data_IF_570454097518
#
_entry.id   IF_570454097518
#
_cell.length_a   1.000
_cell.length_b   1.000
_cell.length_c   1.000
_cell.angle_alpha   90.00
_cell.angle_beta   90.00
_cell.angle_gamma   90.00
#
_symmetry.space_group_name_H-M   'P 1'
#
loop_
_entity.id
_entity.type
_entity.pdbx_description
1 polymer ?
#
# COMPACT_ATOMS: atom_id res chain seq x y z
N UNK A 1 30.76 -5.70 -31.54
CA UNK A 1 30.73 -5.40 -30.02
C UNK A 1 29.92 -4.12 -29.55
N UNK A 2 28.39 -4.05 -29.98
CA UNK A 2 28.19 -3.13 -29.13
C UNK A 2 27.42 -3.28 -27.88
N UNK A 3 28.61 -2.40 -27.22
CA UNK A 3 28.26 -2.60 -25.41
C UNK A 3 26.87 -1.69 -25.10
N UNK A 4 25.75 -2.47 -24.87
CA UNK A 4 24.96 -1.83 -24.81
C UNK A 4 24.46 -0.55 -23.97
N UNK A 5 24.16 0.47 -24.73
CA UNK A 5 24.05 2.01 -23.82
C UNK A 5 22.78 2.22 -22.73
N UNK A 6 22.05 1.31 -22.66
CA UNK A 6 21.11 1.00 -21.52
C UNK A 6 21.61 0.41 -20.44
N UNK A 7 22.60 -0.14 -20.06
CA UNK A 7 23.65 -0.32 -18.69
C UNK A 7 24.06 0.83 -17.72
N UNK A 8 24.09 1.88 -18.56
CA UNK A 8 24.76 3.11 -17.96
C UNK A 8 23.71 3.82 -17.35
N UNK A 9 22.79 3.88 -17.50
CA UNK A 9 21.60 4.93 -16.95
C UNK A 9 21.42 4.57 -15.48
N UNK A 10 21.39 5.36 -14.22
CA UNK A 10 20.93 4.90 -12.90
C UNK A 10 19.60 4.49 -12.93
N UNK A 11 19.45 3.18 -12.09
CA UNK A 11 18.38 2.28 -12.12
C UNK A 11 17.20 3.02 -11.07
N UNK A 12 16.18 2.54 -11.09
CA UNK A 12 15.33 2.69 -10.09
C UNK A 12 14.70 0.94 -9.72
N UNK A 13 15.23 0.97 -8.54
CA UNK A 13 14.86 -0.53 -7.43
C UNK A 13 13.91 -0.44 -7.27
N UNK A 14 12.52 -1.47 -7.31
CA UNK A 14 11.14 -2.04 -7.16
C UNK A 14 11.50 -3.37 -6.26
N UNK A 15 10.80 -3.31 -4.97
CA UNK A 15 10.98 -4.13 -3.89
C UNK A 15 9.21 -4.59 -4.30
N UNK A 16 9.06 -5.82 -4.54
CA UNK A 16 7.17 -5.68 -4.15
C UNK A 16 6.75 -6.47 -5.66
N UNK A 17 7.81 -6.02 -6.97
CA UNK A 17 7.80 -6.18 -7.96
C UNK A 17 6.62 -7.10 -8.91
N UNK A 18 6.71 -7.84 -8.00
CA UNK A 18 5.55 -9.08 -8.67
C UNK A 18 4.12 -8.94 -7.98
N UNK A 19 3.83 -8.25 -7.02
CA UNK A 19 1.99 -7.87 -6.76
C UNK A 19 1.74 -7.22 -7.88
N UNK A 20 0.21 -7.20 -7.38
CA UNK A 20 -0.84 -6.63 -8.40
C UNK A 20 -0.13 -4.78 -8.94
N UNK A 21 -0.25 -4.45 -7.22
CA UNK A 21 0.33 -2.96 -7.16
C UNK A 21 1.99 -3.21 -8.34
N UNK A 22 2.43 -3.61 -8.16
CA UNK A 22 4.29 -3.71 -8.10
C UNK A 22 4.49 -4.10 -10.21
N UNK A 23 2.98 -4.52 -10.24
CA UNK A 23 2.87 -4.58 -11.70
C UNK A 23 2.29 -3.99 -12.41
N UNK A 24 1.37 -2.90 -12.15
CA UNK A 24 1.18 -1.86 -12.53
C UNK A 24 1.62 -0.42 -12.07
N UNK A 25 2.68 -0.70 -11.61
CA UNK A 25 3.91 0.80 -11.50
C UNK A 25 5.05 0.56 -12.28
N UNK A 26 5.26 -1.31 -12.59
CA UNK A 26 6.21 -1.44 -13.54
C UNK A 26 5.78 -0.82 -14.79
N UNK A 27 4.45 -1.32 -15.44
CA UNK A 27 3.78 -1.20 -16.58
C UNK A 27 4.40 0.12 -17.06
N UNK A 28 3.92 0.95 -16.07
CA UNK A 28 4.02 2.90 -15.70
C UNK A 28 5.36 3.54 -16.18
N UNK A 29 5.94 2.56 -15.35
CA UNK A 29 7.75 3.14 -14.95
C UNK A 29 9.10 2.63 -15.78
N UNK A 30 8.37 1.95 -16.62
CA UNK A 30 9.53 0.93 -17.15
C UNK A 30 9.29 1.80 -19.13
N UNK A 31 9.00 2.56 -19.35
CA UNK A 31 9.28 2.74 -20.41
C UNK A 31 9.80 4.52 -20.37
N UNK A 32 9.92 4.65 -19.18
CA UNK A 32 11.08 5.83 -18.96
C UNK A 32 12.18 5.87 -17.89
N UNK A 33 12.03 4.34 -17.24
CA UNK A 33 13.23 4.20 -16.44
C UNK A 33 14.07 2.89 -16.89
N UNK A 34 15.10 2.88 -16.50
CA UNK A 34 15.67 1.45 -15.69
C UNK A 34 14.94 0.90 -14.93
N UNK A 35 14.78 -0.26 -14.80
CA UNK A 35 14.35 -0.54 -13.52
C UNK A 35 14.82 -2.16 -12.96
N UNK A 36 15.09 -2.40 -11.69
CA UNK A 36 15.89 -3.67 -11.17
C UNK A 36 14.62 -4.03 -10.27
N UNK A 37 13.93 -5.07 -10.73
CA UNK A 37 12.76 -5.79 -9.38
C UNK A 37 13.31 -6.82 -8.53
N UNK A 38 12.96 -6.44 -7.50
CA UNK A 38 13.32 -7.87 -6.74
C UNK A 38 12.09 -8.36 -5.58
N UNK A 39 11.72 -9.47 -6.17
CA UNK A 39 10.73 -10.39 -5.29
C UNK A 39 11.15 -11.41 -5.17
N UNK A 40 10.53 -12.20 -3.81
CA UNK A 40 10.68 -13.49 -3.80
C UNK A 40 9.93 -14.31 -4.77
N UNK A 41 8.89 -14.33 -5.35
CA UNK A 41 7.67 -14.45 -6.55
C UNK A 41 8.62 -13.96 -7.78
N UNK A 42 8.25 -15.15 -9.06
CA UNK A 42 8.82 -14.66 -10.38
C UNK A 42 7.64 -13.62 -10.74
N UNK A 43 8.01 -12.80 -11.73
CA UNK A 43 7.29 -11.68 -12.91
C UNK A 43 6.70 -12.10 -13.67
N UNK A 44 5.68 -13.18 -13.77
CA UNK A 44 5.14 -13.67 -14.92
C UNK A 44 5.10 -12.78 -15.67
N UNK A 45 5.19 -12.58 -17.40
CA UNK A 45 5.07 -12.08 -18.15
C UNK A 45 5.35 -10.02 -18.02
N UNK A 46 6.35 -10.18 -17.33
CA UNK A 46 7.08 -8.97 -17.39
C UNK A 46 7.92 -8.20 -18.81
N UNK A 47 7.87 -6.90 -18.53
CA UNK A 47 8.73 -6.40 -19.83
C UNK A 47 10.20 -6.90 -20.00
N UNK A 48 10.48 -6.93 -21.27
CA UNK A 48 11.69 -7.98 -21.43
C UNK A 48 13.20 -6.96 -20.85
N UNK A 49 12.41 -5.34 -20.63
CA UNK A 49 13.51 -4.53 -20.07
C UNK A 49 13.74 -4.40 -18.72
N UNK A 50 12.66 -4.71 -17.80
CA UNK A 50 13.06 -4.98 -16.64
C UNK A 50 13.84 -6.24 -16.35
N UNK A 51 15.20 -5.97 -15.38
CA UNK A 51 16.12 -6.90 -15.03
C UNK A 51 15.01 -7.09 -13.81
N UNK A 52 15.02 -8.50 -13.42
CA UNK A 52 14.50 -9.27 -12.25
C UNK A 52 15.31 -9.83 -11.29
N UNK A 53 15.77 -9.79 -10.11
CA UNK A 53 16.23 -11.04 -9.10
C UNK A 53 15.01 -11.01 -8.41
N UNK A 54 14.88 -12.52 -8.50
CA UNK A 54 13.99 -13.21 -7.58
C UNK A 54 14.55 -13.74 -6.17
N UNK A 55 14.49 -12.45 -5.26
CA UNK A 55 15.55 -12.61 -4.21
C UNK A 55 14.26 -12.58 -2.94
N UNK A 56 14.86 -12.88 -1.88
CA UNK A 56 14.91 -11.97 -0.26
C UNK A 56 15.21 -11.26 0.57
N UNK A 57 15.15 -10.19 0.83
CA UNK A 57 15.19 -9.31 1.39
C UNK A 57 16.68 -9.22 2.60
N UNK A 58 16.09 -10.07 3.19
CA UNK A 58 16.66 -10.66 4.22
C UNK A 58 17.72 -11.15 4.28
N UNK A 59 17.73 -11.95 2.95
CA UNK A 59 19.17 -12.49 2.18
C UNK A 59 20.25 -11.78 2.24
N UNK A 60 22.04 -11.55 2.20
CA UNK A 60 22.70 -11.29 1.94
C UNK A 60 22.69 -10.65 0.69
N UNK A 61 22.46 -12.02 -0.39
CA UNK A 61 22.79 -11.78 -1.90
C UNK A 61 22.48 -10.77 -2.27
N UNK A 62 20.65 -9.99 -1.85
CA UNK A 62 20.04 -8.95 -2.03
C UNK A 62 20.90 -7.46 -1.70
N UNK A 63 21.81 -7.48 -1.30
CA UNK A 63 23.24 -6.36 -1.06
C UNK A 63 23.74 -6.51 -2.79
N UNK A 64 23.60 -7.60 -3.02
CA UNK A 64 24.69 -7.40 -4.44
C UNK A 64 23.92 -6.22 -5.56
N UNK A 65 22.55 -6.40 -5.51
CA UNK A 65 21.94 -5.23 -6.35
C UNK A 65 22.68 -3.80 -5.96
N UNK A 66 22.78 -3.90 -5.08
CA UNK A 66 22.79 -2.29 -4.48
C UNK A 66 24.56 -1.91 -4.49
N UNK A 67 25.33 -3.10 -4.64
CA UNK A 67 26.95 -2.81 -4.70
C UNK A 67 26.88 -2.76 -6.07
N UNK A 68 26.33 -3.63 -6.81
CA UNK A 68 26.50 -3.25 -8.54
C UNK A 68 26.36 -2.48 -9.37
N UNK A 69 25.28 -1.87 -8.63
CA UNK A 69 24.50 -0.40 -10.01
C UNK A 69 24.53 0.75 -9.30
N UNK A 70 24.47 1.46 -10.41
CA UNK A 70 24.48 2.80 -9.79
C UNK A 70 22.54 3.36 -9.53
N UNK A 71 21.98 3.26 -8.77
CA UNK A 71 21.29 3.32 -8.15
C UNK A 71 20.34 4.90 -7.72
N UNK A 72 18.97 5.51 -8.46
CA UNK A 72 18.80 6.63 -8.36
C UNK A 72 17.62 6.86 -7.31
N UNK A 73 16.64 6.07 -6.57
CA UNK A 73 15.69 5.61 -6.27
C UNK A 73 15.54 3.92 -5.84
N UNK A 74 14.83 3.85 -4.74
CA UNK A 74 14.29 2.84 -4.23
C UNK A 74 12.76 3.32 -3.90
N UNK A 75 11.95 2.14 -4.82
CA UNK A 75 10.61 2.34 -4.46
C UNK A 75 10.24 0.83 -3.41
N UNK A 76 9.52 1.22 -2.21
CA UNK A 76 9.93 0.11 -1.57
C UNK A 76 8.23 -1.01 -1.69
N UNK A 77 7.66 -1.59 -2.13
CA UNK A 77 6.14 -2.31 -2.16
C UNK A 77 6.41 -3.63 -1.56
N UNK A 78 7.37 -4.15 -0.87
CA UNK A 78 8.03 -5.98 -0.31
C UNK A 78 7.01 -5.20 1.09
N UNK A 79 5.89 -5.39 1.28
CA UNK A 79 5.16 -6.07 2.84
C UNK A 79 4.31 -6.63 1.97
N UNK A 80 4.23 -7.87 3.07
CA UNK A 80 3.27 -9.02 2.96
C UNK A 80 2.47 -8.63 3.97
N UNK A 81 1.13 -8.90 3.76
CA UNK A 81 -0.35 -9.09 3.97
C UNK A 81 -1.13 -10.54 4.07
N UNK A 82 -0.38 -11.55 4.67
CA UNK A 82 -1.34 -12.94 4.25
C UNK A 82 -1.88 -13.26 5.61
N UNK A 83 -2.89 -13.50 5.87
CA UNK A 83 -3.33 -13.64 7.25
C UNK A 83 -3.53 -14.97 7.99
N UNK A 84 -3.00 -15.90 6.65
CA UNK A 84 -2.84 -17.78 7.38
C UNK A 84 -1.28 -17.91 7.72
N UNK A 85 -0.22 -16.70 7.51
CA UNK A 85 1.24 -17.03 7.61
C UNK A 85 1.19 -16.64 9.15
N UNK A 86 2.10 -17.14 10.08
CA UNK A 86 1.98 -17.08 11.47
C UNK A 86 2.67 -15.44 11.54
N UNK A 87 2.71 -14.61 12.60
CA UNK A 87 3.04 -13.41 13.07
C UNK A 87 4.47 -13.40 12.99
N UNK A 88 5.32 -14.64 13.01
CA UNK A 88 6.57 -14.49 13.14
C UNK A 88 7.15 -14.00 12.15
N UNK A 89 6.50 -14.86 10.88
CA UNK A 89 6.98 -14.39 9.57
C UNK A 89 6.63 -13.48 8.92
N UNK A 90 5.65 -13.09 9.70
CA UNK A 90 5.08 -11.62 8.67
C UNK A 90 6.42 -10.54 9.28
N UNK A 91 6.14 -10.41 10.88
CA UNK A 91 7.47 -9.92 11.20
C UNK A 91 8.78 -10.02 10.61
N UNK A 92 9.36 -10.88 10.42
CA UNK A 92 10.41 -11.11 9.47
C UNK A 92 10.38 -11.02 8.56
N UNK A 93 9.23 -10.87 7.56
CA UNK A 93 9.70 -10.25 6.14
C UNK A 93 9.55 -8.97 5.98
N UNK A 94 8.06 -8.50 6.53
CA UNK A 94 8.37 -6.92 6.80
C UNK A 94 8.46 -5.94 7.46
N UNK A 95 9.12 -6.18 8.71
CA UNK A 95 10.14 -5.17 9.15
C UNK A 95 12.00 -5.20 9.05
N UNK A 96 12.13 -6.60 9.37
CA UNK A 96 13.65 -6.88 8.97
C UNK A 96 13.90 -7.00 7.96
N UNK A 97 13.29 -6.87 6.86
CA UNK A 97 13.36 -7.26 5.18
C UNK A 97 13.36 -5.42 4.98
N UNK A 98 12.38 -4.60 5.67
CA UNK A 98 12.45 -3.43 5.43
C UNK A 98 14.33 -2.66 6.13
N UNK A 99 14.17 -3.23 7.25
CA UNK A 99 15.18 -2.75 8.08
C UNK A 99 16.33 -2.73 6.63
N UNK A 100 17.03 -4.03 6.67
CA UNK A 100 18.13 -4.31 5.97
C UNK A 100 18.13 -3.72 4.50
N UNK A 101 16.84 -3.36 3.80
CA UNK A 101 16.65 -2.89 2.69
C UNK A 101 17.01 -0.87 2.83
N UNK A 102 16.64 -0.78 3.71
CA UNK A 102 17.14 0.96 4.30
C UNK A 102 18.42 0.99 5.08
N UNK A 103 19.47 -0.40 5.14
CA UNK A 103 20.54 -0.52 5.66
C UNK A 103 21.19 -0.32 4.44
N UNK A 104 21.18 -0.93 3.26
CA UNK A 104 21.31 -1.21 2.42
C UNK A 104 21.16 0.51 1.29
N UNK A 105 20.53 1.14 1.40
CA UNK A 105 19.72 2.37 0.80
C UNK A 105 21.12 3.79 1.92
N UNK A 106 21.44 3.49 2.72
CA UNK A 106 22.22 4.27 3.45
C UNK A 106 23.60 3.68 3.26
N UNK A 107 23.88 2.51 3.40
CA UNK A 107 25.29 2.02 2.91
C UNK A 107 25.81 2.27 1.44
N UNK A 108 24.84 2.68 0.70
CA UNK A 108 25.38 2.97 -0.76
C UNK A 108 24.73 3.85 -1.13
N UNK A 109 24.71 4.72 -0.85
CA UNK A 109 24.20 6.51 -0.57
C UNK A 109 22.99 6.84 -1.97
N UNK A 110 22.23 5.47 -1.42
CA UNK A 110 20.77 6.20 -2.82
C UNK A 110 20.02 6.89 -2.40
N UNK A 111 20.43 8.08 -3.37
CA UNK A 111 19.70 9.63 -3.37
C UNK A 111 18.32 9.60 -2.63
N UNK A 112 17.33 8.49 -3.13
CA UNK A 112 15.88 8.75 -3.18
C UNK A 112 15.39 7.12 -2.56
N UNK A 113 14.32 7.51 -1.31
CA UNK A 113 13.66 5.86 -1.21
C UNK A 113 12.45 6.14 -0.76
N UNK A 114 11.43 6.03 -1.52
CA UNK A 114 9.87 5.76 -1.65
C UNK A 114 9.44 4.57 -0.86
N UNK A 115 8.74 5.02 0.75
CA UNK A 115 8.14 3.35 1.46
C UNK A 115 6.69 3.87 1.47
N UNK A 116 6.03 2.24 0.99
CA UNK A 116 4.86 2.15 0.54
C UNK A 116 4.52 1.53 1.47
N UNK A 117 3.16 2.56 3.10
CA UNK A 117 2.39 2.24 3.72
C UNK A 117 1.12 2.28 3.55
N UNK A 118 0.20 2.60 4.64
CA UNK A 118 -0.92 2.75 4.33
C UNK A 118 -1.86 3.63 5.20
N UNK A 119 -2.95 4.17 4.68
CA UNK A 119 -3.99 5.08 5.99
C UNK A 119 -4.44 4.11 6.96
N UNK A 120 -4.46 2.64 6.73
CA UNK A 120 -4.93 1.91 8.08
C UNK A 120 -3.72 1.84 9.28
N UNK A 121 -3.10 2.78 9.00
CA UNK A 121 -1.85 3.07 10.10
C UNK A 121 -2.75 4.07 11.16
N UNK A 122 -3.21 4.41 11.11
CA UNK A 122 -3.96 5.44 12.20
C UNK A 122 -5.14 4.81 12.75
N UNK A 123 -5.94 3.89 11.85
CA UNK A 123 -6.80 2.97 12.66
C UNK A 123 -8.47 3.77 12.63
N UNK A 124 -9.21 3.16 12.50
CA UNK A 124 -10.48 3.58 12.59
C UNK A 124 -11.14 3.59 14.24
N UNK A 125 -11.44 5.01 14.71
CA UNK A 125 -11.74 5.04 16.04
C UNK A 125 -13.23 5.90 16.21
N UNK A 126 -13.97 6.12 17.34
CA UNK A 126 -14.79 6.95 17.08
C UNK A 126 -14.42 8.16 17.44
N UNK A 127 -13.34 8.40 18.12
CA UNK A 127 -12.62 9.52 18.52
C UNK A 127 -11.84 10.10 17.60
N UNK A 128 -11.65 9.42 16.14
CA UNK A 128 -11.43 10.44 14.70
C UNK A 128 -11.73 11.78 14.73
N UNK A 129 -10.60 12.54 14.29
CA UNK A 129 -11.07 13.56 13.54
C UNK A 129 -11.77 13.26 12.30
N UNK A 130 -12.71 14.30 11.63
CA UNK A 130 -13.23 13.81 9.91
C UNK A 130 -11.96 13.69 9.38
N UNK A 131 -10.98 14.13 9.33
CA UNK A 131 -9.58 14.29 8.39
C UNK A 131 -8.24 14.07 9.04
N UNK A 132 -7.87 12.78 9.50
CA UNK A 132 -6.51 12.96 9.74
C UNK A 132 -5.73 12.92 9.17
N UNK A 133 -4.72 14.44 9.39
CA UNK A 133 -3.27 14.77 8.91
C UNK A 133 -2.27 13.32 9.22
N UNK A 134 -1.17 13.81 8.12
CA UNK A 134 0.14 13.05 8.46
C UNK A 134 0.52 13.16 10.03
N UNK A 135 0.41 13.94 10.69
CA UNK A 135 0.94 14.43 11.77
C UNK A 135 -0.35 13.64 12.73
N UNK A 136 -1.26 12.88 12.65
CA UNK A 136 -2.23 12.25 13.82
C UNK A 136 -1.27 10.51 14.59
N UNK A 137 -1.89 10.36 15.48
CA UNK A 137 -1.06 9.39 15.58
C UNK A 137 -1.55 7.72 15.45
N UNK A 138 -0.25 6.80 15.20
CA UNK A 138 -0.54 5.55 14.44
C UNK A 138 -1.04 4.51 15.80
N UNK A 139 -2.71 4.75 15.94
CA UNK A 139 -3.33 4.07 16.85
C UNK A 139 -3.77 1.86 16.17
N UNK A 140 -3.69 2.11 15.16
CA UNK A 140 -4.54 1.09 14.56
C UNK A 140 -3.91 -0.35 15.23
N UNK A 141 -2.70 -0.37 15.63
CA UNK A 141 -1.90 -1.47 16.54
C UNK A 141 -2.86 -2.17 17.90
N UNK A 142 -3.51 -0.78 18.45
CA UNK A 142 -4.19 -0.95 19.73
C UNK A 142 -5.25 -1.96 19.63
N UNK A 143 -5.72 -1.70 18.21
CA UNK A 143 -7.26 -2.82 18.22
C UNK A 143 -7.09 -3.74 17.43
N UNK A 144 -6.16 -3.98 16.29
CA UNK A 144 -5.94 -4.69 15.34
C UNK A 144 -4.44 -5.28 15.41
N UNK A 145 -4.09 -6.74 15.34
CA UNK A 145 -2.34 -7.33 15.62
C UNK A 145 -2.24 -7.22 14.62
N UNK A 146 -2.74 -7.86 13.43
CA UNK A 146 -2.31 -8.02 12.13
C UNK A 146 -1.89 -6.20 11.59
N UNK A 147 -1.99 -4.91 11.69
CA UNK A 147 -1.34 -4.32 11.16
C UNK A 147 -0.08 -3.79 11.68
N UNK A 148 0.29 -4.32 13.11
CA UNK A 148 1.45 -3.66 13.92
C UNK A 148 2.79 -4.08 13.08
N UNK A 149 2.82 -4.89 12.26
CA UNK A 149 4.55 -4.68 11.21
C UNK A 149 4.45 -3.94 10.11
N UNK A 150 3.14 -3.54 9.87
CA UNK A 150 2.55 -2.29 8.98
C UNK A 150 2.93 -0.50 9.59
N UNK A 151 2.62 -0.82 11.08
CA UNK A 151 3.20 0.39 11.50
C UNK A 151 4.53 0.49 11.78
N UNK A 152 5.08 -0.60 12.21
CA UNK A 152 6.55 -0.71 12.51
C UNK A 152 7.39 -0.31 11.71
N UNK A 153 7.19 -0.63 10.01
CA UNK A 153 7.72 -0.61 8.49
C UNK A 153 7.60 1.09 8.31
N UNK A 154 6.33 1.63 8.84
CA UNK A 154 6.08 3.12 8.85
C UNK A 154 6.72 3.80 9.62
N UNK A 155 7.08 3.24 10.92
CA UNK A 155 8.54 4.19 12.07
C UNK A 155 9.28 3.65 11.56
N UNK A 156 10.13 2.78 11.00
CA UNK A 156 11.21 2.12 10.38
C UNK A 156 11.26 3.60 9.30
N UNK A 157 10.99 3.58 8.81
CA UNK A 157 11.04 4.72 7.78
C UNK A 157 10.96 5.86 8.05
N UNK A 158 10.11 6.32 8.80
CA UNK A 158 10.26 7.91 9.44
C UNK A 158 11.39 7.99 10.50
N UNK A 159 11.87 6.80 10.91
CA UNK A 159 12.99 7.07 11.83
C UNK A 159 13.93 7.24 10.68
N UNK A 160 14.03 6.45 9.71
CA UNK A 160 15.22 6.84 8.53
C UNK A 160 15.52 7.82 8.13
N UNK A 161 14.16 8.21 7.81
CA UNK A 161 14.20 10.16 7.30
C UNK A 161 14.54 11.01 8.50
N UNK A 162 14.83 11.08 9.48
CA UNK A 162 15.47 11.60 10.67
C UNK A 162 16.71 11.44 10.77
N UNK A 163 17.15 9.82 10.42
CA UNK A 163 18.64 9.68 10.52
C UNK A 163 19.33 10.02 9.65
N UNK A 164 18.30 10.01 8.22
CA UNK A 164 19.78 10.24 6.82
C UNK A 164 19.25 11.34 6.09
N UNK A 165 19.14 12.74 6.91
CA UNK A 165 18.65 14.31 6.14
C UNK A 165 19.10 14.06 4.65
N UNK A 166 20.17 13.57 4.18
CA UNK A 166 20.96 13.38 2.93
C UNK A 166 20.24 12.38 2.09
N UNK A 167 19.45 11.60 2.47
CA UNK A 167 18.77 10.75 1.54
C UNK A 167 17.33 11.01 1.89
N UNK A 168 16.50 11.44 0.26
CA UNK A 168 15.13 12.27 -0.15
C UNK A 168 14.34 10.42 0.56
N UNK A 169 13.84 10.65 1.60
CA UNK A 169 12.77 9.75 2.17
C UNK A 169 11.36 10.20 2.08
N UNK A 170 10.62 9.29 0.93
CA UNK A 170 9.16 10.05 0.96
C UNK A 170 8.32 8.70 1.50
N UNK A 171 7.33 9.01 1.86
CA UNK A 171 6.49 8.02 2.38
C UNK A 171 4.78 8.09 2.37
N UNK A 172 4.47 7.16 1.51
CA UNK A 172 3.29 7.33 1.29
C UNK A 172 2.12 6.44 1.72
N UNK A 173 1.41 7.16 2.69
CA UNK A 173 0.11 6.51 3.16
C UNK A 173 -1.39 6.42 2.12
N UNK A 174 -1.66 5.87 1.62
CA UNK A 174 -2.79 5.89 0.28
C UNK A 174 -3.69 5.21 1.19
N UNK A 175 -5.06 5.72 1.09
CA UNK A 175 -6.32 4.88 1.63
C UNK A 175 -6.44 4.02 0.81
N UNK A 176 -7.84 3.38 1.19
CA UNK A 176 -8.11 2.21 0.41
C UNK A 176 -7.74 1.72 -0.87
N UNK A 177 -6.49 1.06 -1.04
CA UNK A 177 -6.43 0.70 -3.14
C UNK A 177 -7.43 -0.28 -3.32
N UNK A 178 -8.59 0.20 -4.23
CA UNK A 178 -9.05 -0.98 -5.15
C UNK A 178 -8.26 -0.93 -6.89
N UNK A 179 -9.34 -1.72 -7.44
CA UNK A 179 -9.27 -1.87 -8.77
C UNK A 179 -9.03 -3.77 -9.08
N UNK A 180 -9.34 -3.57 -10.86
CA UNK A 180 -9.72 -5.00 -11.27
C UNK A 180 -9.08 -6.65 -10.57
N UNK A 181 -7.29 -6.05 -10.47
CA UNK A 181 -6.71 -7.25 -9.96
C UNK A 181 -6.41 -6.93 -8.67
N UNK A 182 -7.03 -5.58 -7.82
CA UNK A 182 -6.22 -6.19 -6.19
C UNK A 182 -7.10 -7.18 -5.55
N UNK A 183 -6.08 -7.62 -4.72
CA UNK A 183 -6.72 -8.61 -3.54
C UNK A 183 -6.62 -8.31 -2.21
N UNK A 184 -7.05 -7.53 -1.54
CA UNK A 184 -7.19 -7.07 -0.25
C UNK A 184 -8.24 -7.10 0.67
N UNK A 185 -8.04 -6.83 1.99
CA UNK A 185 -9.73 -6.99 2.55
C UNK A 185 -10.83 -6.06 2.42
N UNK A 186 -10.46 -4.49 1.72
CA UNK A 186 -11.63 -4.03 1.66
C UNK A 186 -11.75 -4.62 0.28
N UNK A 187 -11.08 -4.91 -0.48
CA UNK A 187 -11.09 -5.18 -2.14
C UNK A 187 -12.40 -6.32 -2.22
N UNK A 188 -12.11 -7.34 -1.05
CA UNK A 188 -12.93 -8.76 -1.42
C UNK A 188 -14.21 -8.43 -0.79
N UNK A 189 -14.54 -7.55 0.36
CA UNK A 189 -15.65 -7.07 1.03
C UNK A 189 -16.16 -6.94 0.20
N UNK A 190 -15.77 -5.54 -0.44
CA UNK A 190 -16.94 -4.85 -1.90
C UNK A 190 -17.18 -5.51 -3.09
N UNK A 191 -16.52 -6.78 -3.56
CA UNK A 191 -17.26 -8.02 -4.41
C UNK A 191 -18.05 -8.67 -3.42
N UNK A 192 -18.63 -8.76 -2.53
CA UNK A 192 -19.80 -8.99 -2.04
C UNK A 192 -20.83 -9.10 -2.85
N UNK A 193 -21.48 -10.41 -3.02
CA UNK A 193 -22.74 -9.25 -3.68
C UNK A 193 -24.25 -9.42 -2.55
N UNK A 194 -23.65 -9.66 -1.50
CA UNK A 194 -24.69 -9.38 -0.12
C UNK A 194 -23.21 -9.25 0.93
N UNK A 195 -22.78 -8.17 0.90
CA UNK A 195 -21.98 -8.05 2.14
C UNK A 195 -22.50 -7.30 3.71
N UNK A 196 -22.17 -7.93 4.63
CA UNK A 196 -22.98 -7.10 5.97
C UNK A 196 -22.10 -6.32 6.19
N UNK A 197 -23.63 -5.57 6.35
CA UNK A 197 -23.42 -4.38 7.16
C UNK A 197 -23.88 -4.03 8.33
N UNK A 198 -23.50 -3.04 9.02
CA UNK A 198 -23.78 -2.98 10.45
C UNK A 198 -25.09 -1.90 10.57
N UNK A 199 -26.52 -2.32 11.08
CA UNK A 199 -27.27 -2.06 11.69
C UNK A 199 -27.24 -0.80 11.76
N UNK A 200 -27.64 0.41 11.71
CA UNK A 200 -27.54 1.94 12.02
C UNK A 200 -26.08 2.64 11.80
N UNK A 201 -25.23 1.73 11.07
CA UNK A 201 -24.10 2.65 10.64
C UNK A 201 -23.78 2.80 8.89
N UNK A 202 -23.42 3.63 8.62
CA UNK A 202 -22.95 4.21 7.44
C UNK A 202 -21.61 4.82 6.90
N UNK A 203 -20.70 4.72 7.25
CA UNK A 203 -19.41 5.15 7.28
C UNK A 203 -19.17 5.48 6.13
N UNK A 204 -18.56 7.17 6.09
CA UNK A 204 -17.84 7.55 4.80
C UNK A 204 -16.62 6.67 4.70
N UNK A 205 -16.22 6.72 3.41
CA UNK A 205 -15.15 5.41 2.56
C UNK A 205 -14.55 6.24 1.75
N UNK A 206 -12.98 6.38 1.61
CA UNK A 206 -12.26 7.25 0.82
C UNK A 206 -11.31 5.52 -0.05
N UNK A 207 -11.90 5.56 -1.35
CA UNK A 207 -11.23 4.85 -2.50
C UNK A 207 -10.28 5.27 -3.15
N UNK A 208 -8.91 4.63 -3.55
CA UNK A 208 -7.89 5.24 -4.60
C UNK A 208 -8.12 4.16 -5.52
N UNK A 209 -8.02 4.74 -6.80
CA UNK A 209 -7.55 3.49 -7.83
C UNK A 209 -5.98 3.13 -7.87
N UNK A 210 -5.85 1.64 -7.87
CA UNK A 210 -4.54 1.14 -8.06
C UNK A 210 -3.41 2.07 -9.46
N UNK A 211 -4.36 2.33 -10.51
CA UNK A 211 -3.09 3.51 -11.14
C UNK A 211 -2.35 4.36 -10.77
N UNK A 212 -3.98 5.16 -9.98
CA UNK A 212 -3.20 6.39 -9.07
C UNK A 212 -2.39 6.46 -8.07
N UNK A 213 -2.36 4.93 -7.38
CA UNK A 213 -1.47 4.81 -6.43
C UNK A 213 -0.08 4.39 -6.79
N UNK A 214 -0.09 3.60 -8.31
CA UNK A 214 1.12 3.56 -9.21
C UNK A 214 1.67 4.74 -9.30
N UNK A 215 0.93 5.46 -10.07
CA UNK A 215 1.37 7.22 -10.48
C UNK A 215 1.61 7.85 -9.51
N UNK A 216 1.22 7.96 -8.52
CA UNK A 216 1.67 8.66 -7.48
C UNK A 216 3.23 8.08 -6.83
N UNK A 217 2.97 6.72 -6.23
CA UNK A 217 4.49 6.18 -6.49
C UNK A 217 5.90 6.32 -7.73
N UNK A 218 5.71 6.78 -9.18
CA UNK A 218 6.49 6.89 -9.78
C UNK A 218 6.78 8.03 -9.82
N UNK A 219 5.99 9.64 -9.16
CA UNK A 219 6.36 11.14 -8.98
C UNK A 219 6.68 11.11 -7.92
N UNK A 220 6.73 10.61 -6.89
CA UNK A 220 7.62 10.51 -6.19
C UNK A 220 8.92 9.59 -5.86
N UNK A 221 8.87 9.00 -6.85
CA UNK A 221 10.27 8.69 -6.87
C UNK A 221 11.22 9.48 -8.02
N UNK A 222 10.34 9.84 -8.86
CA UNK A 222 11.14 10.98 -9.73
C UNK A 222 10.90 12.23 -9.53
N UNK A 223 10.20 12.49 -8.83
CA UNK A 223 10.09 14.05 -8.86
C UNK A 223 11.02 14.78 -7.38
N UNK A 224 11.63 16.01 -7.67
CA UNK A 224 12.73 16.33 -6.25
C UNK A 224 11.64 16.84 -5.32
N UNK A 225 10.53 17.36 -5.33
CA UNK A 225 10.19 18.02 -4.19
C UNK A 225 9.49 17.22 -2.96
N UNK A 226 8.99 16.19 -3.24
CA UNK A 226 8.54 15.31 -2.12
C UNK A 226 8.89 14.78 -1.11
N UNK A 227 9.22 14.67 -0.10
CA UNK A 227 10.39 14.67 1.23
C UNK A 227 9.29 14.49 2.35
N UNK A 228 9.44 13.53 3.17
CA UNK A 228 8.31 13.18 4.67
C UNK A 228 7.06 12.17 4.08
N UNK A 229 6.54 12.61 4.69
CA UNK A 229 4.79 11.65 4.83
C UNK A 229 3.86 12.52 4.33
N UNK A 230 3.07 11.46 3.56
CA UNK A 230 1.83 11.89 2.75
C UNK A 230 1.08 10.89 3.22
N UNK A 231 0.17 11.14 3.13
CA UNK A 231 -1.35 10.72 2.83
C UNK A 231 -1.83 10.68 1.43
N UNK A 232 -2.35 9.64 0.58
CA UNK A 232 -2.62 9.70 -0.62
C UNK A 232 -4.47 9.47 -0.56
N UNK A 233 -4.77 10.36 -1.50
CA UNK A 233 -5.98 9.81 -1.24
C UNK A 233 -6.72 10.24 -2.77
N UNK A 234 -7.86 9.09 -2.80
CA UNK A 234 -8.53 8.66 -4.03
C UNK A 234 -9.73 10.58 -4.26
N UNK A 235 -10.55 10.47 -5.47
CA UNK A 235 -11.37 11.50 -5.59
C UNK A 235 -12.24 11.87 -4.77
N UNK A 236 -12.33 11.18 -3.67
CA UNK A 236 -13.40 12.06 -2.39
C UNK A 236 -13.46 11.27 -1.30
N UNK A 237 -14.69 10.99 -0.87
CA UNK A 237 -15.12 9.78 0.03
C UNK A 237 -16.59 9.93 -0.24
N UNK A 238 -16.97 8.99 -0.22
CA UNK A 238 -18.78 8.37 -0.44
C UNK A 238 -19.14 7.46 0.62
N UNK A 239 -20.57 7.30 1.18
CA UNK A 239 -21.16 6.59 1.84
C UNK A 239 -20.65 5.07 1.37
N UNK A 240 -20.51 3.84 2.48
CA UNK A 240 -20.62 2.87 2.02
C UNK A 240 -21.61 2.42 1.52
N UNK A 241 -22.73 2.75 1.63
CA UNK A 241 -24.20 2.27 1.21
C UNK A 241 -24.13 2.74 -0.34
N UNK A 242 -23.72 4.09 -0.49
CA UNK A 242 -23.35 4.55 -2.02
C UNK A 242 -22.49 3.68 -3.14
N UNK A 243 -21.78 2.98 -2.67
CA UNK A 243 -20.77 1.32 -2.59
C UNK A 243 -21.65 0.94 -3.06
N UNK A 244 -22.34 0.71 -2.36
CA UNK A 244 -22.97 -0.75 -2.61
C UNK A 244 -24.12 -0.72 -3.83
N UNK A 245 -24.55 0.69 -3.43
CA UNK A 245 -25.65 1.02 -4.71
C UNK A 245 -24.77 0.90 -6.47
N UNK A 246 -23.89 1.78 -6.05
CA UNK A 246 -23.45 1.50 -7.57
C UNK A 246 -22.92 0.29 -7.84
N UNK A 247 -22.44 -0.49 -6.97
CA UNK A 247 -22.14 -2.21 -7.51
C UNK A 247 -23.39 -2.79 -7.58
N UNK A 248 -24.76 -2.52 -7.58
CA UNK A 248 -26.09 -3.18 -7.46
C UNK A 248 -25.66 -4.75 -6.22
N UNK A 249 -25.26 -3.98 -5.00
CA UNK A 249 -25.23 -5.06 -3.82
C UNK A 249 -26.44 -5.26 -3.09
N UNK A 250 -26.73 -6.54 -2.63
CA UNK A 250 -27.86 -5.87 -1.33
C UNK A 250 -27.48 -6.34 -0.67
N UNK A 251 -27.30 -5.45 0.43
CA UNK A 251 -26.24 -5.60 1.90
C UNK A 251 -27.13 -6.33 2.71
N UNK A 252 -26.93 -7.22 3.67
CA UNK A 252 -27.61 -7.47 4.72
C UNK A 252 -27.42 -6.46 6.17
N UNK A 253 -27.97 -6.47 6.47
CA UNK A 253 -27.90 -5.40 7.76
C UNK A 253 -27.84 -6.16 9.49
N UNK A 254 -26.95 -6.30 10.01
CA UNK A 254 -26.52 -7.04 11.04
C UNK A 254 -26.17 -6.04 11.89
N UNK A 255 -27.21 -6.56 12.85
CA UNK A 255 -27.11 -6.03 14.61
C UNK A 255 -25.85 -6.19 14.91
N UNK A 256 -25.16 -4.51 15.84
CA UNK A 256 -23.60 -4.74 16.41
C UNK A 256 -23.61 -5.81 17.39
N UNK A 257 -24.50 -5.99 17.99
CA UNK A 257 -23.77 -7.00 19.47
C UNK A 257 -23.32 -8.57 18.78
N UNK A 258 -24.18 -9.09 17.33
CA UNK A 258 -24.02 -10.16 16.81
C UNK A 258 -23.53 -10.17 15.93
N UNK A 259 -22.92 -8.82 15.22
CA UNK A 259 -21.78 -9.11 14.49
C UNK A 259 -20.41 -9.47 14.57
N UNK A 260 -20.01 -8.65 15.80
CA UNK A 260 -18.51 -9.28 16.21
C UNK A 260 -18.35 -10.69 16.24
N UNK A 261 -18.90 -11.36 17.54
CA UNK A 261 -19.01 -12.92 17.63
C UNK A 261 -19.15 -13.74 16.41
N UNK A 262 -20.43 -13.41 15.66
CA UNK A 262 -20.24 -14.31 14.54
C UNK A 262 -19.50 -14.15 13.55
N UNK A 263 -18.72 -12.95 13.11
CA UNK A 263 -17.78 -13.16 12.30
C UNK A 263 -16.81 -13.85 12.50
N UNK A 264 -16.42 -13.97 14.46
CA UNK A 264 -15.36 -14.67 14.90
C UNK A 264 -15.41 -16.30 14.39
N UNK A 265 -16.65 -16.75 14.30
CA UNK A 265 -16.85 -18.02 14.51
C UNK A 265 -16.63 -18.47 12.76
N UNK A 266 -16.76 -17.65 11.81
CA UNK A 266 -16.76 -17.71 10.63
C UNK A 266 -15.69 -17.60 10.11
N UNK A 267 -14.78 -17.01 10.81
CA UNK A 267 -13.14 -16.44 10.61
C UNK A 267 -12.45 -17.88 11.28
N UNK A 268 -12.78 -18.17 12.04
CA UNK A 268 -12.00 -19.63 13.25
C UNK A 268 -13.00 -20.89 12.24
N UNK A 269 -13.57 -21.23 11.19
CA UNK A 269 -14.18 -21.98 10.66
C UNK A 269 -13.59 -21.81 9.39
N UNK A 270 -12.94 -20.85 8.75
CA UNK A 270 -12.81 -20.14 7.12
C UNK A 270 -13.07 -20.25 6.58
N UNK A 271 -14.86 -19.84 7.09
CA UNK A 271 -15.90 -19.80 5.96
C UNK A 271 -15.93 -18.20 5.55
N UNK A 272 -15.10 -16.78 6.52
CA UNK A 272 -15.11 -15.60 6.62
C UNK A 272 -13.68 -15.43 5.67
N UNK A 273 -13.22 -14.47 4.96
CA UNK A 273 -12.09 -13.66 4.57
C UNK A 273 -10.93 -12.81 5.46
N UNK A 274 -12.19 -12.38 6.59
CA UNK A 274 -11.62 -11.15 6.96
C UNK A 274 -11.91 -11.62 8.51
N UNK A 275 -10.36 -11.03 9.67
CA UNK A 275 -11.08 -11.22 11.11
C UNK A 275 -12.29 -10.29 11.40
N UNK A 276 -12.28 -10.48 12.93
CA UNK A 276 -13.12 -9.76 13.78
C UNK A 276 -12.82 -7.92 13.68
N UNK A 277 -11.73 -7.84 13.90
CA UNK A 277 -11.05 -6.24 14.07
C UNK A 277 -11.74 -5.43 12.70
N UNK A 278 -11.52 -5.95 11.63
CA UNK A 278 -11.78 -5.34 10.53
C UNK A 278 -13.19 -5.39 10.10
N UNK A 279 -13.97 -5.25 11.22
CA UNK A 279 -15.69 -4.67 11.67
C UNK A 279 -15.29 -2.85 11.63
N UNK A 280 -14.24 -3.10 12.63
CA UNK A 280 -13.86 -0.96 12.88
C UNK A 280 -14.47 -0.67 11.81
N UNK A 281 -14.01 -1.00 10.63
CA UNK A 281 -13.54 -0.22 9.48
C UNK A 281 -14.74 -0.07 8.73
N UNK A 282 -15.80 -0.56 9.05
CA UNK A 282 -17.31 -0.71 8.07
C UNK A 282 -18.03 0.21 9.77
N UNK A 283 -17.67 0.60 10.59
CA UNK A 283 -18.41 0.97 11.50
C UNK A 283 -17.74 2.94 12.01
N UNK A 284 -16.40 3.22 12.38
CA UNK A 284 -15.65 4.25 12.34
C UNK A 284 -15.19 4.67 11.01
N UNK A 285 -15.20 5.84 11.37
CA UNK A 285 -14.63 6.59 9.81
C UNK A 285 -12.73 6.29 10.18
N UNK A 286 -11.73 6.53 8.99
CA UNK A 286 -10.37 6.72 9.24
C UNK A 286 -10.08 7.15 7.86
N UNK A 287 -10.88 8.91 7.36
CA UNK A 287 -10.86 9.47 6.41
C UNK A 287 -9.54 10.37 6.62
N UNK A 288 -8.65 10.59 5.88
CA UNK A 288 -7.43 11.34 6.27
C UNK A 288 -7.65 12.65 5.14
N UNK A 289 -6.86 13.37 5.75
CA UNK A 289 -6.51 14.55 4.28
C UNK A 289 -5.25 13.97 3.80
N UNK A 290 -5.41 14.47 2.27
CA UNK A 290 -4.56 13.95 0.95
C UNK A 290 -3.96 16.01 0.86
N UNK A 291 -4.00 17.10 1.34
CA UNK A 291 -4.04 18.19 0.61
C UNK A 291 -2.76 18.78 0.83
N UNK A 292 -1.58 17.93 1.28
CA UNK A 292 -0.58 18.13 1.41
C UNK A 292 0.36 17.61 0.38
N UNK A 293 0.12 16.37 -0.03
CA UNK A 293 0.26 15.45 -1.48
C UNK A 293 -0.05 16.32 -2.60
N UNK A 294 -1.18 16.68 -2.77
CA UNK A 294 -2.16 17.06 -3.91
C UNK A 294 -1.36 18.67 -4.24
N UNK A 295 -0.50 19.65 -2.72
CA UNK A 295 -0.33 20.82 -2.93
C UNK A 295 1.23 20.43 -3.44
N UNK A 296 1.97 19.57 -2.76
CA UNK A 296 3.20 19.63 -2.76
C UNK A 296 4.03 18.84 -3.91
N UNK A 297 2.92 18.15 -4.43
CA UNK A 297 3.03 17.33 -6.03
C UNK A 297 2.27 17.42 -7.34
N UNK A 298 1.40 19.20 -6.75
CA UNK A 298 0.45 18.99 -7.64
C UNK A 298 -0.15 18.02 -8.70
N UNK A 299 -0.74 17.28 -7.60
CA UNK A 299 -1.06 15.68 -8.31
C UNK A 299 -2.58 15.44 -7.91
N UNK A 300 -3.28 15.04 -8.48
CA UNK A 300 -4.79 14.81 -8.70
C UNK A 300 -5.07 13.39 -9.16
N UNK A 301 -5.62 13.00 -8.49
CA UNK A 301 -6.38 11.24 -8.68
C UNK A 301 -7.10 11.40 -10.78
N UNK A 302 -6.98 10.58 -11.52
CA UNK A 302 -7.35 10.59 -12.59
C UNK A 302 -8.60 10.01 -12.75
N UNK A 303 -8.49 8.61 -11.71
CA UNK A 303 -10.16 8.31 -11.57
C UNK A 303 -11.28 8.90 -11.10
N UNK A 304 -12.22 8.89 -11.60
CA UNK A 304 -13.26 9.45 -10.74
C UNK A 304 -13.73 8.43 -9.58
N UNK A 305 -14.52 8.58 -8.86
CA UNK A 305 -15.19 7.81 -7.58
C UNK A 305 -15.92 6.75 -7.87
N UNK A 306 -16.90 6.67 -9.36
CA UNK A 306 -17.73 6.01 -10.17
C UNK A 306 -16.85 5.27 -10.56
N UNK A 307 -15.67 5.62 -11.37
CA UNK A 307 -14.76 4.61 -12.05
C UNK A 307 -14.41 3.72 -11.36
N UNK A 308 -13.54 4.29 -10.20
CA UNK A 308 -12.61 3.27 -8.77
C UNK A 308 -13.47 2.83 -8.26
N UNK A 309 -14.91 2.86 -7.94
CA UNK A 309 -16.09 1.82 -7.25
C UNK A 309 -16.15 0.93 -8.42
N UNK A 310 -16.58 1.03 -9.56
CA UNK A 310 -16.63 0.22 -10.97
C UNK A 310 -15.31 -0.82 -11.16
N UNK A 311 -14.57 -0.39 -11.34
CA UNK A 311 -13.26 -0.96 -11.41
C UNK A 311 -12.89 -2.53 -10.74
N UNK A 312 -13.65 -2.15 -9.75
CA UNK A 312 -13.56 -3.86 -8.37
C UNK A 312 -14.18 -4.96 -9.17
N UNK A 313 -14.98 -4.15 -10.32
CA UNK A 313 -15.71 -5.62 -10.85
C UNK A 313 -15.04 -6.44 -12.13
N UNK A 314 -13.88 -5.43 -12.64
CA UNK A 314 -13.31 -5.36 -13.72
C UNK A 314 -13.75 -4.66 -14.96
N UNK A 315 -14.87 -3.48 -15.26
CA UNK A 315 -15.11 -2.65 -15.70
C UNK A 315 -14.48 -1.69 -15.55
#
# INVERSE_FOLDING_TARGET
MTQDSSNKRPAVVVTGISGNLGRTLAKQLHKHERIIGIDRRPFVGRPKDIEMHQLDLRKKKAEDVFRKNDIRAVIHMGIMHDPRMSEEEHHSFNVVGTTRLLEYCARYRVPKVVVLSSANVYGPSPDNSNFLTEDAPLMAASRFSGVRDLIEVDMLAHGFFWKHPDIQTVILRPVHIVGPTIKNAPSNYLRLRRPWVLAGFDPMVQLIHVEDVARAMVEAALRPEPKGVYNVVGPGEVPLSAIHRELGHTPIPVPHPVARPLLGLLFKYRLASFPPPELDHIQFLCNVDGSRWQKDVEWKPRYSMRETIRSLMGE
#
